data_IF_120375566031
#
_entry.id   IF_120375566031
#
_cell.length_a   1.000
_cell.length_b   1.000
_cell.length_c   1.000
_cell.angle_alpha   90.00
_cell.angle_beta   90.00
_cell.angle_gamma   90.00
#
_symmetry.space_group_name_H-M   'P 1'
#
loop_
_entity.id
_entity.type
_entity.pdbx_description
1 polymer ?
#
# COMPACT_ATOMS: atom_id res chain seq x y z
N UNK A 1 11.35 11.62 -28.61
CA UNK A 1 10.47 10.85 -30.12
C UNK A 1 9.28 10.81 -29.37
N UNK A 2 8.23 10.55 -30.63
CA UNK A 2 6.89 10.48 -30.38
C UNK A 2 6.60 9.29 -29.56
N UNK A 3 5.94 9.57 -28.16
CA UNK A 3 5.55 8.26 -27.55
C UNK A 3 5.14 7.36 -27.74
N UNK A 4 5.63 6.24 -27.59
CA UNK A 4 5.14 4.69 -28.00
C UNK A 4 4.51 3.96 -27.14
N UNK A 5 3.32 3.11 -27.31
CA UNK A 5 2.84 2.28 -26.50
C UNK A 5 3.68 0.86 -26.44
N UNK A 6 4.38 0.57 -24.90
CA UNK A 6 4.88 -0.84 -25.09
C UNK A 6 3.86 -1.84 -24.06
N UNK A 7 4.17 -3.08 -24.34
CA UNK A 7 2.83 -3.81 -24.04
C UNK A 7 4.10 -4.56 -23.21
N UNK A 8 3.37 -4.73 -21.79
CA UNK A 8 3.73 -5.22 -20.86
C UNK A 8 3.28 -6.86 -20.48
N UNK A 9 4.11 -7.48 -21.14
CA UNK A 9 3.69 -9.34 -21.27
C UNK A 9 4.01 -9.98 -19.80
N UNK A 10 3.21 -9.54 -18.74
CA UNK A 10 3.93 -10.48 -17.66
C UNK A 10 3.48 -11.98 -17.57
N UNK A 11 4.92 -12.54 -17.79
CA UNK A 11 4.72 -14.35 -17.61
C UNK A 11 5.42 -14.78 -16.02
N UNK A 12 4.21 -15.39 -15.15
CA UNK A 12 4.92 -16.33 -14.24
C UNK A 12 6.15 -16.96 -14.60
N UNK A 13 7.52 -16.64 -13.73
CA UNK A 13 8.34 -17.83 -14.31
C UNK A 13 8.43 -18.75 -14.08
N UNK A 14 7.26 -19.20 -12.91
CA UNK A 14 7.29 -20.21 -12.28
C UNK A 14 6.16 -21.09 -13.03
N UNK A 15 5.17 -20.99 -13.25
CA UNK A 15 3.84 -21.52 -13.72
C UNK A 15 3.69 -21.52 -15.29
N UNK A 16 4.90 -20.33 -15.80
CA UNK A 16 4.87 -20.01 -17.13
C UNK A 16 3.78 -19.70 -17.96
N UNK A 17 2.77 -19.44 -17.23
CA UNK A 17 1.36 -18.60 -16.93
C UNK A 17 1.79 -17.23 -17.51
N UNK A 18 1.16 -16.80 -18.73
CA UNK A 18 0.87 -15.20 -18.92
C UNK A 18 -0.44 -14.58 -18.44
N UNK A 19 -0.20 -13.83 -17.74
CA UNK A 19 -1.57 -12.58 -17.54
C UNK A 19 -2.62 -12.80 -18.65
N UNK A 20 -3.46 -13.13 -18.51
CA UNK A 20 -4.60 -12.83 -19.19
C UNK A 20 -5.09 -11.55 -19.67
N UNK A 21 -5.13 -10.45 -18.08
CA UNK A 21 -5.39 -9.18 -18.42
C UNK A 21 -4.39 -8.84 -17.58
N UNK A 22 -3.95 -6.99 -17.28
CA UNK A 22 -3.02 -6.35 -16.46
C UNK A 22 -3.47 -5.16 -15.97
N UNK A 23 -3.35 -4.73 -14.96
CA UNK A 23 -3.44 -3.15 -14.54
C UNK A 23 -2.37 -2.80 -14.05
N UNK A 24 -1.20 -1.77 -14.63
CA UNK A 24 -0.31 -0.75 -13.48
C UNK A 24 -0.84 -0.01 -13.00
N UNK A 25 -0.56 0.15 -11.65
CA UNK A 25 -1.26 0.70 -11.04
C UNK A 25 -0.05 1.98 -9.92
N UNK A 26 1.52 1.72 -10.05
CA UNK A 26 2.08 2.34 -9.85
C UNK A 26 3.40 2.38 -10.56
N UNK A 27 4.07 3.34 -10.83
CA UNK A 27 5.49 3.62 -11.36
C UNK A 27 6.42 4.14 -10.08
N UNK A 28 7.85 3.88 -10.25
CA UNK A 28 8.64 4.38 -9.89
C UNK A 28 9.54 5.92 -9.78
N UNK A 29 9.95 6.80 -9.64
CA UNK A 29 9.93 8.14 -10.14
C UNK A 29 11.17 8.23 -10.80
N UNK A 30 12.25 7.21 -10.91
CA UNK A 30 12.88 7.19 -12.50
C UNK A 30 12.19 6.62 -13.88
N UNK A 31 10.83 6.14 -12.88
CA UNK A 31 10.23 5.12 -14.37
C UNK A 31 11.08 3.43 -14.95
N UNK A 32 11.69 2.95 -13.89
CA UNK A 32 12.12 1.67 -14.04
C UNK A 32 11.66 0.96 -13.14
N UNK A 33 10.77 0.83 -12.24
CA UNK A 33 9.97 0.04 -11.82
C UNK A 33 8.29 0.57 -11.95
N UNK A 34 7.56 -0.83 -12.85
CA UNK A 34 6.37 -0.73 -12.80
C UNK A 34 5.64 -1.96 -12.02
N UNK A 35 4.65 -1.39 -10.85
CA UNK A 35 3.58 -2.64 -9.94
C UNK A 35 2.69 -2.07 -10.50
N UNK A 36 2.13 -3.52 -10.16
CA UNK A 36 0.40 -3.72 -10.95
C UNK A 36 -0.55 -5.68 -10.11
N UNK A 37 -1.42 -5.54 -11.30
CA UNK A 37 -1.63 -6.88 -11.11
C UNK A 37 -2.49 -7.02 -12.08
N UNK A 38 -2.76 -8.46 -12.72
CA UNK A 38 -3.69 -9.27 -13.19
C UNK A 38 -3.83 -10.16 -13.30
N UNK A 39 -4.88 -10.95 -13.73
CA UNK A 39 -5.53 -11.77 -14.03
C UNK A 39 -5.43 -13.02 -14.53
N UNK A 40 -5.09 -14.03 -13.65
CA UNK A 40 -4.98 -15.73 -14.07
C UNK A 40 -6.04 -16.17 -14.45
N UNK A 41 -6.04 -17.71 -14.77
CA UNK A 41 -7.76 -18.57 -14.92
C UNK A 41 -8.20 -18.87 -13.37
N UNK A 42 -7.42 -18.53 -12.21
CA UNK A 42 -8.07 -18.91 -11.08
C UNK A 42 -8.14 -17.78 -9.72
N UNK A 43 -7.34 -16.42 -10.29
CA UNK A 43 -7.16 -14.97 -8.88
C UNK A 43 -6.45 -14.63 -9.98
N UNK A 44 -6.47 -12.88 -9.10
CA UNK A 44 -5.50 -11.74 -9.68
C UNK A 44 -3.95 -12.16 -8.78
N UNK A 45 -3.29 -11.58 -9.41
CA UNK A 45 -1.72 -11.79 -9.32
C UNK A 45 -1.26 -10.38 -9.27
N UNK A 46 -0.37 -10.21 -8.07
CA UNK A 46 0.22 -9.18 -7.85
C UNK A 46 1.44 -9.35 -8.69
N UNK A 47 2.14 -8.08 -9.47
CA UNK A 47 3.19 -8.26 -10.40
C UNK A 47 4.18 -6.69 -9.90
N UNK A 48 5.38 -7.14 -10.29
CA UNK A 48 6.73 -6.19 -10.32
C UNK A 48 7.13 -6.29 -11.79
N UNK A 49 7.34 -5.22 -12.42
CA UNK A 49 8.41 -5.36 -14.02
C UNK A 49 9.12 -4.33 -13.51
N UNK A 50 10.70 -4.68 -13.97
CA UNK A 50 11.66 -3.89 -14.34
C UNK A 50 12.30 -3.83 -15.75
N UNK A 51 11.92 -2.15 -15.93
CA UNK A 51 12.99 -1.78 -17.47
C UNK A 51 14.17 -1.52 -17.55
N UNK A 52 14.81 -2.89 -18.21
CA UNK A 52 15.87 -3.21 -17.88
C UNK A 52 16.75 -2.36 -19.68
N UNK A 53 16.21 -2.30 -20.58
CA UNK A 53 16.64 -1.00 -21.84
C UNK A 53 15.01 -0.95 -22.48
N UNK A 54 15.32 0.30 -22.40
CA UNK A 54 14.09 1.42 -23.08
C UNK A 54 14.68 1.46 -24.55
N UNK A 55 15.56 1.37 -25.14
CA UNK A 55 16.10 0.99 -26.21
C UNK A 55 15.94 0.63 -27.21
N UNK A 56 15.27 -0.60 -26.95
CA UNK A 56 15.41 -2.10 -27.83
C UNK A 56 13.61 -2.09 -28.51
N UNK A 57 13.33 -2.63 -29.03
CA UNK A 57 11.96 -3.00 -29.58
C UNK A 57 11.93 -4.32 -30.21
N UNK A 58 10.66 -5.24 -29.25
CA UNK A 58 10.14 -4.67 -28.01
C UNK A 58 10.88 -4.35 -26.77
N UNK A 59 10.72 -3.14 -25.63
CA UNK A 59 11.34 -2.74 -25.02
C UNK A 59 11.73 -4.12 -24.00
N UNK A 60 12.62 -4.10 -23.44
CA UNK A 60 13.70 -4.72 -22.66
C UNK A 60 12.85 -5.12 -21.02
N UNK A 61 11.88 -6.28 -20.80
CA UNK A 61 11.46 -6.18 -19.71
C UNK A 61 11.96 -7.39 -18.43
N UNK A 62 12.23 -7.36 -17.52
CA UNK A 62 11.84 -8.30 -16.32
C UNK A 62 10.67 -8.44 -15.43
N UNK A 63 9.90 -9.62 -15.43
CA UNK A 63 8.46 -9.28 -14.74
C UNK A 63 8.86 -10.18 -13.84
N UNK A 64 8.53 -10.05 -12.41
CA UNK A 64 8.32 -10.75 -11.29
C UNK A 64 6.55 -11.17 -10.92
N UNK A 65 6.20 -12.26 -10.55
CA UNK A 65 4.82 -12.34 -9.90
C UNK A 65 5.31 -12.03 -8.51
N UNK A 66 4.62 -11.63 -7.57
CA UNK A 66 5.06 -11.18 -6.10
C UNK A 66 4.56 -11.92 -5.36
N UNK A 67 5.11 -12.85 -4.81
CA UNK A 67 4.14 -14.35 -4.11
C UNK A 67 3.20 -13.12 -2.97
N UNK A 68 2.00 -14.15 -2.51
CA UNK A 68 0.84 -14.15 -2.09
C UNK A 68 1.18 -14.82 -0.68
N UNK A 69 0.32 -14.07 0.37
CA UNK A 69 0.22 -14.93 1.81
C UNK A 69 0.03 -16.15 1.70
N UNK A 70 0.12 -16.81 2.76
CA UNK A 70 -0.24 -18.49 2.59
C UNK A 70 -1.70 -18.84 2.97
N UNK A 71 -2.25 -19.65 1.43
CA UNK A 71 -3.50 -20.02 1.75
C UNK A 71 -4.57 -18.76 0.99
N UNK A 72 -3.50 -17.75 0.56
CA UNK A 72 -4.77 -16.51 -0.17
C UNK A 72 -4.79 -17.26 -1.38
N UNK A 73 -5.70 -16.83 -2.73
CA UNK A 73 -6.50 -16.92 -3.56
C UNK A 73 -5.87 -15.54 -4.27
N UNK A 74 -5.76 -14.50 -3.93
CA UNK A 74 -5.21 -13.53 -5.01
C UNK A 74 -4.05 -12.40 -4.03
N UNK A 75 -3.50 -11.81 -4.71
CA UNK A 75 -2.92 -10.56 -4.56
C UNK A 75 -3.09 -9.02 -5.40
N UNK A 76 -2.61 -8.49 -5.58
CA UNK A 76 -2.87 -6.79 -5.61
C UNK A 76 -2.01 -5.92 -5.25
N UNK A 77 -0.91 -5.56 -5.93
CA UNK A 77 -0.25 -4.07 -6.28
C UNK A 77 -0.92 -3.09 -6.28
N UNK A 78 -0.68 -1.77 -5.61
CA UNK A 78 -1.59 -0.69 -5.97
C UNK A 78 -0.31 0.58 -5.48
N UNK A 79 0.55 0.58 -4.82
CA UNK A 79 1.69 1.65 -4.54
C UNK A 79 3.15 1.36 -4.16
N UNK A 80 3.72 2.04 -4.62
CA UNK A 80 5.66 1.94 -4.21
C UNK A 80 5.57 3.12 -3.52
N UNK A 81 7.10 2.94 -3.22
CA UNK A 81 8.10 3.66 -2.45
C UNK A 81 8.68 4.38 -3.69
N UNK A 82 8.45 5.48 -4.02
CA UNK A 82 9.75 6.44 -4.64
C UNK A 82 10.99 5.56 -5.57
N UNK A 83 11.41 4.96 -4.85
CA UNK A 83 13.22 3.88 -5.23
C UNK A 83 12.10 2.85 -5.94
N UNK A 84 10.35 2.47 -5.72
CA UNK A 84 9.99 0.85 -5.47
C UNK A 84 10.79 0.19 -5.23
N UNK A 85 11.68 0.24 -3.92
CA UNK A 85 11.92 -0.53 -3.39
C UNK A 85 10.66 -1.72 -2.87
N UNK A 86 10.03 -1.00 -2.41
CA UNK A 86 8.99 -1.47 -1.48
C UNK A 86 7.53 -0.86 -2.61
N UNK A 87 6.39 -2.27 -2.37
CA UNK A 87 5.39 -2.31 -2.92
C UNK A 87 4.18 -2.31 -2.12
N UNK A 88 3.32 -1.67 -1.81
CA UNK A 88 2.09 -1.78 -1.30
C UNK A 88 0.77 -2.33 -1.76
N UNK A 89 -0.09 -2.87 -1.12
CA UNK A 89 -1.14 -3.22 -2.00
C UNK A 89 -2.08 -4.52 -0.68
N UNK A 90 -2.79 -5.69 -1.28
CA UNK A 90 -3.47 -6.29 -0.47
C UNK A 90 -3.09 -7.96 -1.03
N UNK A 91 -3.18 -9.00 -0.17
CA UNK A 91 -2.93 -10.22 -0.18
C UNK A 91 -4.16 -10.72 0.40
N UNK A 92 -4.76 -11.44 -0.13
CA UNK A 92 -6.15 -12.99 0.20
C UNK A 92 -5.58 -13.48 1.75
N UNK A 93 -6.03 -13.79 2.13
CA UNK A 93 -5.69 -14.89 3.26
C UNK A 93 -7.01 -15.57 3.57
N UNK A 94 -6.57 -16.51 4.22
CA UNK A 94 -7.92 -17.58 5.25
C UNK A 94 -9.08 -17.27 5.53
N UNK A 95 -8.60 -15.56 6.24
CA UNK A 95 -9.23 -14.69 7.16
C UNK A 95 -9.74 -12.88 6.05
N UNK A 96 -9.42 -13.68 4.87
CA UNK A 96 -9.89 -12.21 4.28
C UNK A 96 -8.82 -11.56 3.23
N UNK A 97 -9.30 -10.67 3.03
CA UNK A 97 -7.95 -9.82 2.56
C UNK A 97 -7.29 -8.89 3.49
N UNK A 98 -6.07 -8.91 3.19
CA UNK A 98 -5.02 -7.91 4.31
C UNK A 98 -4.37 -7.04 3.86
N UNK A 99 -3.98 -5.67 4.23
CA UNK A 99 -3.23 -4.83 3.88
C UNK A 99 -1.81 -5.71 4.16
N UNK A 100 -0.74 -5.45 2.95
CA UNK A 100 0.46 -6.30 2.69
C UNK A 100 1.47 -4.74 2.08
N UNK A 101 2.63 -5.46 2.51
CA UNK A 101 3.81 -4.75 1.57
C UNK A 101 4.81 -6.12 0.94
N UNK A 102 5.38 -5.57 -0.42
CA UNK A 102 6.51 -7.07 -1.05
C UNK A 102 7.51 -5.89 -0.79
N UNK A 103 9.13 -6.63 -0.30
CA UNK A 103 10.26 -6.13 -0.31
C UNK A 103 11.19 -7.33 -0.82
N UNK A 104 12.07 -6.96 -1.51
CA UNK A 104 13.29 -8.16 -1.49
C UNK A 104 14.08 -8.19 -0.59
N UNK A 105 14.09 -9.60 0.35
CA UNK A 105 14.68 -10.17 1.45
C UNK A 105 16.32 -9.94 1.05
N UNK A 106 17.02 -9.24 1.56
CA UNK A 106 18.69 -8.71 1.14
C UNK A 106 19.25 -9.92 1.43
N UNK A 107 18.95 -11.13 2.43
CA UNK A 107 19.85 -12.31 2.39
C UNK A 107 19.61 -13.31 1.01
N UNK A 108 18.16 -13.42 0.72
CA UNK A 108 17.89 -14.41 -0.20
C UNK A 108 17.94 -13.87 -1.87
N UNK A 109 17.61 -12.39 -1.54
CA UNK A 109 17.79 -11.82 -3.34
C UNK A 109 16.08 -12.02 -3.75
N UNK A 110 15.50 -12.58 -2.90
CA UNK A 110 13.82 -12.66 -3.61
C UNK A 110 12.79 -11.96 -2.53
N UNK A 111 11.90 -11.48 -4.01
CA UNK A 111 10.71 -11.07 -3.34
C UNK A 111 10.12 -11.64 -1.95
N UNK A 112 9.73 -11.05 -1.06
CA UNK A 112 8.96 -11.47 -0.05
C UNK A 112 8.10 -10.94 0.44
N UNK A 113 6.78 -11.22 1.12
CA UNK A 113 5.58 -10.30 1.60
C UNK A 113 5.48 -10.45 2.86
N UNK A 114 5.00 -8.94 3.65
CA UNK A 114 4.43 -8.69 5.13
C UNK A 114 3.52 -8.55 5.28
N UNK A 115 2.64 -8.98 5.95
CA UNK A 115 0.94 -8.61 6.01
C UNK A 115 1.36 -7.72 7.47
N UNK A 116 0.26 -5.96 6.92
CA UNK A 116 0.45 -5.41 7.67
C UNK A 116 -0.30 -5.64 8.73
N UNK A 117 -1.69 -6.41 9.06
CA UNK A 117 -2.82 -6.36 9.82
C UNK A 117 -4.24 -5.68 9.12
N UNK A 118 -4.98 -5.60 10.00
CA UNK A 118 -6.62 -5.10 10.00
C UNK A 118 -6.74 -4.57 10.88
N UNK A 119 -7.63 -3.70 10.94
CA UNK A 119 -8.30 -3.16 12.08
C UNK A 119 -9.31 -4.14 12.71
N UNK A 120 -9.90 -4.89 12.30
CA UNK A 120 -10.55 -6.11 12.37
C UNK A 120 -9.86 -7.61 12.80
N UNK A 121 -10.14 -8.05 13.88
CA UNK A 121 -9.13 -9.15 14.03
C UNK A 121 -10.06 -10.27 13.50
N UNK A 122 -11.54 -10.20 13.48
CA UNK A 122 -12.57 -11.21 13.13
C UNK A 122 -12.55 -11.61 11.28
N UNK A 123 -12.88 -10.70 10.63
CA UNK A 123 -12.90 -10.15 9.35
C UNK A 123 -11.82 -9.18 8.57
N UNK A 124 -11.40 -9.63 8.24
CA UNK A 124 -10.03 -9.07 7.08
C UNK A 124 -10.35 -8.60 5.88
N UNK A 125 -10.80 -7.40 5.50
CA UNK A 125 -10.83 -6.78 4.55
C UNK A 125 -9.92 -5.26 4.70
N UNK A 126 -8.51 -5.27 4.18
CA UNK A 126 -7.50 -4.39 4.13
C UNK A 126 -6.86 -4.24 3.23
N UNK A 127 -6.73 -2.82 2.32
CA UNK A 127 -5.66 -2.73 1.38
C UNK A 127 -5.12 -1.63 1.61
N UNK A 128 -3.34 -1.36 1.54
CA UNK A 128 -2.98 -0.71 1.08
C UNK A 128 -2.80 -0.31 -0.18
N UNK A 129 -3.45 1.41 -0.32
CA UNK A 129 -3.33 2.06 -1.12
C UNK A 129 -2.39 3.44 -1.56
N UNK A 130 -1.33 3.49 -0.54
CA UNK A 130 -0.63 4.73 -0.78
C UNK A 130 0.73 3.96 0.32
N UNK A 131 2.04 4.61 -0.10
CA UNK A 131 3.37 4.65 1.06
C UNK A 131 3.93 5.37 0.93
N UNK A 132 4.90 6.01 1.81
CA UNK A 132 6.07 6.82 1.72
C UNK A 132 6.68 5.81 3.01
N UNK A 133 8.54 6.31 2.91
CA UNK A 133 9.21 6.93 3.89
C UNK A 133 8.92 7.63 5.22
N UNK A 134 8.73 7.31 6.07
CA UNK A 134 8.85 8.62 7.23
C UNK A 134 9.74 8.97 7.32
N UNK A 135 9.47 10.27 7.35
CA UNK A 135 10.36 11.37 7.46
C UNK A 135 11.54 10.99 8.35
N UNK A 136 12.62 11.72 8.51
CA UNK A 136 13.87 11.74 9.53
C UNK A 136 14.08 10.15 9.81
N UNK A 137 13.18 8.78 9.50
CA UNK A 137 13.96 7.70 9.90
C UNK A 137 14.89 7.03 9.80
N UNK A 138 15.78 6.81 10.19
CA UNK A 138 17.27 6.69 10.12
C UNK A 138 17.19 5.22 9.43
N UNK A 139 16.70 4.14 9.98
CA UNK A 139 16.16 2.50 9.44
C UNK A 139 14.96 2.55 8.53
N UNK A 140 14.84 3.06 7.72
CA UNK A 140 14.03 3.13 6.72
C UNK A 140 12.32 2.78 7.08
N UNK A 141 11.96 3.25 8.17
CA UNK A 141 10.56 3.01 8.09
C UNK A 141 9.77 3.96 7.59
N UNK A 142 8.09 3.06 7.31
CA UNK A 142 7.31 3.63 6.37
C UNK A 142 5.99 4.27 6.93
N UNK A 143 5.39 4.67 6.06
CA UNK A 143 4.09 5.40 6.20
C UNK A 143 3.37 4.62 5.01
N UNK A 144 2.12 3.70 5.56
CA UNK A 144 1.75 3.25 4.82
C UNK A 144 0.04 3.60 5.16
N UNK A 145 -0.82 4.03 4.05
CA UNK A 145 -2.07 4.25 4.02
C UNK A 145 -3.34 3.11 3.44
N UNK A 146 -4.04 3.48 3.41
CA UNK A 146 -5.56 2.82 3.04
C UNK A 146 -6.76 2.63 3.68
N UNK A 147 -6.97 1.19 3.24
CA UNK A 147 -8.83 1.21 4.17
C UNK A 147 -8.41 -0.14 4.80
N UNK A 148 -9.45 -0.12 5.94
CA UNK A 148 -9.64 -1.45 6.11
C UNK A 148 -10.96 -1.05 6.78
N UNK A 149 -11.56 -2.74 6.94
CA UNK A 149 -12.70 -3.14 7.56
C UNK A 149 -12.40 -3.45 9.18
N UNK A 150 -13.49 -2.09 10.28
CA UNK A 150 -13.76 -2.66 11.29
C UNK A 150 -14.48 -3.76 12.13
N UNK A 151 -14.31 -3.49 13.49
CA UNK A 151 -15.55 -4.19 13.97
C UNK A 151 -16.90 -3.29 14.29
N UNK A 152 -16.72 -1.88 14.04
CA UNK A 152 -17.83 -0.92 14.07
C UNK A 152 -18.09 -0.65 12.78
N UNK A 153 -17.41 -0.56 11.56
CA UNK A 153 -17.54 0.15 10.20
C UNK A 153 -17.22 -0.69 9.08
N UNK A 154 -17.72 -0.72 8.17
CA UNK A 154 -17.35 -1.48 6.69
C UNK A 154 -16.14 -0.90 6.06
N UNK A 155 -15.64 0.33 6.51
CA UNK A 155 -14.19 0.21 6.02
C UNK A 155 -13.93 1.68 6.61
N UNK A 156 -12.75 1.91 7.17
CA UNK A 156 -12.22 3.08 7.94
C UNK A 156 -10.97 3.54 6.95
N UNK A 157 -10.04 4.47 7.06
CA UNK A 157 -9.03 4.42 6.65
C UNK A 157 -8.28 4.01 7.35
N UNK A 158 -6.63 3.74 7.53
CA UNK A 158 -6.20 3.56 8.23
C UNK A 158 -4.23 4.17 8.05
N UNK A 159 -3.77 4.27 9.15
CA UNK A 159 -2.40 4.50 8.80
C UNK A 159 -1.57 3.05 9.56
N UNK A 160 -0.24 2.56 8.52
CA UNK A 160 0.26 1.63 9.12
C UNK A 160 1.93 2.26 9.53
N UNK A 161 2.70 2.16 10.63
CA UNK A 161 4.03 3.07 10.25
C UNK A 161 4.89 1.80 10.98
N UNK A 162 6.27 1.37 10.51
CA UNK A 162 6.87 0.71 10.55
C UNK A 162 8.11 0.23 9.81
N UNK A 163 8.52 -0.40 9.85
CA UNK A 163 10.09 -0.96 8.67
C UNK A 163 9.76 -2.25 8.73
N UNK A 164 9.69 -3.18 7.23
CA UNK A 164 9.72 -4.35 6.80
C UNK A 164 10.75 -5.29 7.51
N UNK A 165 12.26 -4.69 7.38
CA UNK A 165 13.01 -5.26 7.52
C UNK A 165 13.86 -5.54 9.22
N UNK A 166 12.93 -4.92 9.71
CA UNK A 166 13.53 -4.90 11.42
C UNK A 166 12.92 -6.56 12.17
N UNK A 167 13.36 -7.33 12.81
CA UNK A 167 12.85 -8.52 13.42
C UNK A 167 12.16 -8.40 14.97
N UNK A 168 12.33 -7.28 15.57
CA UNK A 168 11.60 -7.49 17.20
C UNK A 168 11.42 -5.97 17.08
N UNK A 169 10.44 -5.46 18.10
CA UNK A 169 9.73 -4.54 18.69
C UNK A 169 9.01 -3.36 17.98
N UNK A 170 9.66 -3.21 16.84
CA UNK A 170 9.10 -2.14 15.82
C UNK A 170 8.37 -2.55 15.13
N UNK A 171 7.21 -3.26 15.70
CA UNK A 171 5.96 -3.94 14.80
C UNK A 171 4.97 -2.38 14.21
N UNK A 172 5.20 -1.69 13.53
CA UNK A 172 4.40 -1.61 12.63
C UNK A 172 2.89 -1.49 13.60
N UNK A 173 2.91 -0.28 13.57
CA UNK A 173 1.44 -0.06 14.12
C UNK A 173 0.45 0.73 13.13
N UNK A 174 -1.03 -0.27 13.85
CA UNK A 174 -1.96 -0.35 12.71
C UNK A 174 -3.17 0.36 13.42
N UNK A 175 -3.49 2.04 12.68
CA UNK A 175 -4.46 2.80 13.47
C UNK A 175 -5.09 3.21 12.32
N UNK A 176 -6.68 3.62 13.32
CA UNK A 176 -7.57 4.34 12.44
C UNK A 176 -7.12 5.59 12.28
N UNK A 177 -7.34 6.01 11.22
CA UNK A 177 -6.64 7.27 10.90
C UNK A 177 -7.44 8.39 11.55
N UNK A 178 -8.76 8.23 11.96
CA UNK A 178 -9.38 9.22 13.06
C UNK A 178 -8.87 9.35 13.98
N UNK A 179 -8.93 8.24 14.58
CA UNK A 179 -8.32 7.91 15.97
C UNK A 179 -7.19 9.32 15.77
N UNK A 180 -6.32 8.40 14.91
CA UNK A 180 -4.98 9.46 15.18
C UNK A 180 -5.14 10.96 15.01
N UNK A 181 -6.21 11.08 14.01
CA UNK A 181 -6.18 12.79 13.89
C UNK A 181 -6.83 13.79 15.47
N UNK A 182 -7.38 12.72 16.04
CA UNK A 182 -8.48 12.85 17.58
C UNK A 182 -7.48 13.13 18.53
N UNK A 183 -6.79 12.07 18.67
CA UNK A 183 -5.47 11.52 19.73
C UNK A 183 -4.77 12.77 19.45
N UNK A 184 -4.12 13.31 18.60
CA UNK A 184 -3.14 14.52 18.48
C UNK A 184 -3.36 16.31 17.76
N UNK A 185 -4.65 16.08 17.96
CA UNK A 185 -5.70 17.35 18.05
C UNK A 185 -5.43 18.07 16.33
N UNK A 186 -4.70 16.96 15.95
CA UNK A 186 -4.69 17.46 14.25
C UNK A 186 -6.08 17.67 13.40
N UNK A 187 -6.74 16.67 14.07
CA UNK A 187 -8.04 16.76 13.33
C UNK A 187 -8.83 18.48 13.84
N UNK A 188 -8.72 18.89 14.88
CA UNK A 188 -9.05 19.87 15.57
C UNK A 188 -8.81 20.99 14.70
N UNK A 189 -7.16 20.62 14.77
CA UNK A 189 -6.57 22.22 13.67
C UNK A 189 -6.87 22.47 12.39
N UNK A 190 -7.33 20.99 11.69
CA UNK A 190 -7.61 21.27 10.25
C UNK A 190 -8.86 21.49 9.95
N UNK A 191 -9.88 21.85 11.30
CA UNK A 191 -11.30 22.26 10.92
C UNK A 191 -12.30 20.79 10.39
N UNK A 192 -11.25 19.46 10.43
CA UNK A 192 -12.02 18.32 9.93
C UNK A 192 -12.46 17.37 11.01
N UNK A 193 -12.31 17.62 12.32
CA UNK A 193 -12.71 17.87 13.51
C UNK A 193 -13.38 16.21 13.82
N UNK A 194 -13.87 16.12 15.02
CA UNK A 194 -13.95 14.08 15.45
C UNK A 194 -15.54 14.06 14.45
N UNK A 195 -16.02 15.06 13.28
CA UNK A 195 -17.19 14.44 12.59
C UNK A 195 -17.18 13.73 11.19
N UNK A 196 -15.76 13.92 11.05
CA UNK A 196 -15.69 13.32 9.54
C UNK A 196 -15.60 11.70 9.63
N UNK A 197 -16.41 10.85 8.60
CA UNK A 197 -16.24 9.52 9.03
C UNK A 197 -14.92 9.27 7.82
N UNK A 198 -14.04 8.73 8.19
CA UNK A 198 -12.78 9.31 7.13
C UNK A 198 -13.01 6.97 6.66
N UNK A 199 -13.64 7.02 5.58
CA UNK A 199 -13.67 5.28 4.58
C UNK A 199 -12.64 5.09 4.11
N UNK A 200 -11.69 6.07 3.36
CA UNK A 200 -10.37 5.56 3.06
C UNK A 200 -9.64 6.81 2.71
N UNK A 201 -8.09 6.01 3.41
CA UNK A 201 -7.00 7.26 2.60
C UNK A 201 -6.55 5.88 0.96
N UNK A 202 -6.66 7.23 0.13
CA UNK A 202 -6.28 6.87 -1.50
C UNK A 202 -4.46 7.06 -1.98
N UNK A 203 -3.63 7.71 -0.94
CA UNK A 203 -3.03 8.65 -1.19
C UNK A 203 -1.95 9.21 -0.46
N UNK A 204 -0.69 9.15 -0.31
CA UNK A 204 0.03 10.09 0.45
C UNK A 204 0.88 10.67 -0.20
N UNK A 205 1.80 11.38 0.03
CA UNK A 205 3.17 12.45 -0.46
C UNK A 205 4.01 11.58 -0.14
N UNK A 206 4.99 12.10 -1.34
CA UNK A 206 6.60 11.01 -0.77
C UNK A 206 6.63 11.86 0.35
N UNK A 207 6.69 13.08 1.01
CA UNK A 207 7.28 13.54 2.13
C UNK A 207 6.63 13.15 3.60
N UNK A 208 5.50 12.35 3.27
CA UNK A 208 5.01 11.73 4.28
C UNK A 208 4.17 12.61 5.44
N UNK A 209 3.53 13.92 4.77
CA UNK A 209 2.96 14.85 5.44
C UNK A 209 1.64 15.57 4.64
N UNK A 210 1.22 15.06 3.98
CA UNK A 210 0.28 15.31 3.23
C UNK A 210 -0.60 13.49 3.15
N UNK A 211 -2.06 13.30 3.19
CA UNK A 211 -2.54 12.24 3.48
C UNK A 211 -4.29 12.58 2.44
N UNK A 212 -4.52 11.97 1.43
CA UNK A 212 -5.76 12.46 0.85
C UNK A 212 -6.93 11.06 0.98
N UNK A 213 -8.32 10.88 0.81
CA UNK A 213 -8.77 10.54 0.96
C UNK A 213 -10.49 10.80 0.89
N UNK A 214 -11.24 9.81 0.64
CA UNK A 214 -12.67 10.17 0.89
C UNK A 214 -13.27 9.44 2.26
N UNK A 215 -14.09 10.12 2.72
CA UNK A 215 -15.17 9.85 3.54
C UNK A 215 -16.64 10.48 3.71
N UNK A 216 -17.53 10.78 5.02
CA UNK A 216 -18.58 11.44 5.27
C UNK A 216 -18.29 12.22 5.93
N UNK A 217 -18.45 13.98 5.28
CA UNK A 217 -18.28 15.21 5.97
C UNK A 217 -19.53 15.42 7.05
N UNK A 218 -18.89 16.48 8.19
CA UNK A 218 -20.43 16.47 9.11
C UNK A 218 -22.10 16.57 9.15
N UNK A 219 -22.26 16.80 7.42
CA UNK A 219 -23.36 17.53 6.93
C UNK A 219 -24.12 16.26 6.16
N UNK A 220 -22.97 15.20 6.72
CA UNK A 220 -23.79 13.97 6.06
C UNK A 220 -23.16 13.31 4.04
N UNK A 221 -22.48 14.53 3.69
CA UNK A 221 -22.45 14.10 2.19
C UNK A 221 -20.74 13.25 2.49
N UNK A 222 -20.90 12.56 1.04
CA UNK A 222 -19.57 11.67 0.83
C UNK A 222 -18.80 12.80 -0.04
N UNK A 223 -17.26 13.34 0.31
CA UNK A 223 -16.41 14.20 0.26
C UNK A 223 -15.21 13.85 0.05
N UNK A 224 -14.08 14.05 -0.54
CA UNK A 224 -12.58 14.12 -0.36
C UNK A 224 -12.26 14.64 0.37
N UNK A 225 -11.43 14.21 1.16
CA UNK A 225 -10.85 14.77 2.20
C UNK A 225 -8.96 15.07 2.27
N UNK A 226 -8.22 16.35 2.43
CA UNK A 226 -7.07 16.23 2.87
C UNK A 226 -6.07 16.52 4.40
N UNK A 227 -5.32 15.55 4.85
CA UNK A 227 -4.84 15.92 5.62
C UNK A 227 -3.21 16.63 5.74
N UNK A 228 -3.19 17.41 6.20
CA UNK A 228 -2.10 18.44 6.05
C UNK A 228 -1.07 18.88 7.28
N UNK A 229 0.49 18.65 7.46
CA UNK A 229 0.94 17.97 8.51
C UNK A 229 0.51 17.32 9.41
N UNK A 230 0.95 15.75 8.94
CA UNK A 230 0.31 14.59 9.52
C UNK A 230 1.42 14.42 10.49
N UNK A 231 1.08 13.93 11.92
CA UNK A 231 2.03 14.16 13.14
C UNK A 231 3.00 12.99 13.11
N UNK A 232 4.00 12.74 12.61
CA UNK A 232 4.92 10.88 12.82
C UNK A 232 5.92 11.25 13.94
N UNK A 233 6.06 12.16 14.18
CA UNK A 233 6.87 12.41 15.67
C UNK A 233 6.38 12.70 16.89
N UNK A 234 5.31 13.29 17.03
CA UNK A 234 4.62 12.84 18.07
C UNK A 234 3.47 11.78 18.58
N UNK A 235 3.66 10.30 17.88
CA UNK A 235 2.76 9.49 18.07
C UNK A 235 3.45 8.48 19.39
N UNK A 236 3.53 9.35 20.22
CA UNK A 236 3.53 7.60 21.50
C UNK A 236 2.22 7.52 21.87
N UNK A 237 2.04 6.30 21.22
CA UNK A 237 0.53 5.35 21.54
C UNK A 237 1.43 4.36 22.83
N UNK A 238 1.06 4.88 23.60
CA UNK A 238 0.93 3.64 24.89
C UNK A 238 -0.32 2.53 24.77
N UNK A 239 0.06 1.28 25.14
CA UNK A 239 -1.02 0.13 24.66
C UNK A 239 -2.18 0.44 25.52
N UNK A 240 -3.50 0.85 25.07
CA UNK A 240 -3.95 0.21 25.77
C UNK A 240 -4.66 -1.32 25.31
#
# INVERSE_FOLDING_TARGET
GVPIPAQLTIQDAVTLQTLRSSSAQAVSADGLIIAGYGSTKTANRAFVTSVLDATTDPITLESYILPGLGGGKFAEAYAMTPDGLIIAGRSDSPKGPVACIWFVDETTGEWVIKALGALSKKNKDAAATGIAYRPGSAVGELIVVGRSQSILYTSEAFVWTGNPTVEEEEIGYFYDLEYILTKTGAGEASLMGSSWILYEATGISAAGDRIVGWGVNPEGGVEAWLVTGYPYDELVFTHE
#
